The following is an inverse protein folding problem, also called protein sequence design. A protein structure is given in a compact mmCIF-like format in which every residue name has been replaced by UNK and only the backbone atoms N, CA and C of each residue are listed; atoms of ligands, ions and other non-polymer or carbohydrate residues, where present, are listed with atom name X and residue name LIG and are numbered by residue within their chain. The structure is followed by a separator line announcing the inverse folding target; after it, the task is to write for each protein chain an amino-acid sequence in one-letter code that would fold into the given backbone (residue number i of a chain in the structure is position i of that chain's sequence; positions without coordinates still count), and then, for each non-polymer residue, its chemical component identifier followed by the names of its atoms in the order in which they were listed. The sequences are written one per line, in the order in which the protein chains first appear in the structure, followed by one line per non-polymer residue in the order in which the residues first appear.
data_IF_778652030592
#
_entry.id   IF_778652030592
#
_cell.length_a   1.000
_cell.length_b   1.000
_cell.length_c   1.000
_cell.angle_alpha   90.00
_cell.angle_beta   90.00
_cell.angle_gamma   90.00
#
_symmetry.space_group_name_H-M   'P 1'
#
loop_
_entity.id
_entity.type
_entity.pdbx_description
1 polymer ?
#
# COMPACT_ATOMS: atom_id res chain seq x y z
N UNK A 1 -28.21 6.96 -42.96
CA UNK A 1 -28.65 5.60 -41.43
C UNK A 1 -27.17 4.92 -41.17
N UNK A 2 -26.71 5.79 -40.24
CA UNK A 2 -25.54 5.05 -40.07
C UNK A 2 -25.93 4.33 -38.82
N UNK A 3 -26.12 2.78 -38.77
CA UNK A 3 -26.09 1.66 -37.68
C UNK A 3 -25.20 2.05 -37.13
N UNK A 4 -25.26 2.79 -35.94
CA UNK A 4 -23.80 2.23 -34.96
C UNK A 4 -23.81 0.95 -34.58
N UNK A 5 -23.22 -0.07 -35.04
CA UNK A 5 -23.13 -1.71 -34.58
C UNK A 5 -22.46 -1.43 -33.26
N UNK A 6 -23.83 -1.65 -32.17
CA UNK A 6 -23.30 -1.74 -30.77
C UNK A 6 -22.69 -2.98 -31.28
N UNK A 7 -21.06 -3.14 -30.78
CA UNK A 7 -20.20 -4.34 -30.64
C UNK A 7 -20.54 -5.04 -29.21
N UNK A 8 -21.36 -6.04 -29.76
CA UNK A 8 -21.57 -6.71 -28.24
C UNK A 8 -20.11 -7.09 -27.42
N UNK A 9 -20.27 -7.12 -26.28
CA UNK A 9 -18.98 -7.55 -25.37
C UNK A 9 -18.57 -8.37 -25.20
N UNK A 10 -19.24 -9.58 -25.70
CA UNK A 10 -19.28 -11.14 -25.76
C UNK A 10 -20.16 -11.20 -26.95
N UNK A 11 -20.01 -12.01 -28.08
CA UNK A 11 -21.01 -12.22 -29.24
C UNK A 11 -21.90 -13.07 -29.11
N UNK A 12 -22.78 -12.93 -29.32
CA UNK A 12 -24.29 -13.61 -28.93
C UNK A 12 -25.03 -13.35 -27.72
N UNK A 13 -24.47 -12.63 -26.58
CA UNK A 13 -25.02 -12.14 -25.31
C UNK A 13 -25.55 -10.66 -25.57
N UNK A 14 -26.63 -10.49 -24.99
CA UNK A 14 -26.94 -9.04 -24.67
C UNK A 14 -25.87 -8.19 -23.71
N UNK A 15 -25.98 -7.00 -23.76
CA UNK A 15 -24.32 -5.86 -23.59
C UNK A 15 -24.52 -6.44 -21.90
N UNK A 16 -25.93 -6.12 -21.41
CA UNK A 16 -25.78 -6.58 -19.73
C UNK A 16 -25.02 -7.92 -19.24
N UNK A 17 -25.64 -9.01 -19.88
CA UNK A 17 -25.05 -10.21 -19.64
C UNK A 17 -23.69 -10.44 -20.02
N UNK A 18 -23.11 -9.61 -21.30
CA UNK A 18 -21.84 -9.97 -21.17
C UNK A 18 -21.24 -8.79 -20.25
N UNK A 19 -21.71 -8.21 -19.46
CA UNK A 19 -20.98 -7.27 -18.25
C UNK A 19 -20.63 -7.74 -17.23
N UNK A 20 -22.25 -8.62 -17.01
CA UNK A 20 -22.16 -9.63 -16.20
C UNK A 20 -21.06 -10.82 -15.85
N UNK A 21 -20.71 -11.22 -17.24
CA UNK A 21 -19.72 -12.47 -17.03
C UNK A 21 -18.27 -11.82 -17.14
N UNK A 22 -18.13 -10.59 -17.55
CA UNK A 22 -16.58 -9.62 -16.80
C UNK A 22 -16.85 -9.51 -15.67
N UNK A 23 -18.11 -9.06 -15.11
CA UNK A 23 -17.71 -8.47 -13.43
C UNK A 23 -17.46 -9.38 -12.88
N UNK A 24 -17.97 -10.86 -12.92
CA UNK A 24 -17.50 -12.02 -12.61
C UNK A 24 -16.42 -12.45 -12.19
N UNK A 25 -15.46 -12.35 -13.37
CA UNK A 25 -14.61 -12.91 -13.36
C UNK A 25 -13.32 -12.74 -12.08
N UNK A 26 -12.65 -13.59 -12.05
CA UNK A 26 -11.64 -13.33 -10.73
C UNK A 26 -10.64 -12.71 -11.27
N UNK A 27 -9.85 -11.81 -10.56
CA UNK A 27 -8.56 -10.53 -11.00
C UNK A 27 -7.56 -11.67 -11.24
N UNK A 28 -7.07 -12.62 -11.15
CA UNK A 28 -6.19 -14.30 -12.02
C UNK A 28 -6.78 -14.28 -13.28
N UNK A 29 -8.47 -14.37 -13.43
CA UNK A 29 -8.26 -14.50 -15.35
C UNK A 29 -8.00 -13.26 -15.75
N UNK A 30 -7.62 -12.10 -15.24
CA UNK A 30 -8.12 -10.86 -16.26
C UNK A 30 -7.26 -10.37 -16.88
N UNK A 31 -5.74 -10.70 -16.33
CA UNK A 31 -4.10 -11.37 -17.75
C UNK A 31 -5.11 -11.70 -18.86
N UNK A 32 -5.36 -12.94 -19.02
CA UNK A 32 -5.85 -13.87 -20.24
C UNK A 32 -7.15 -12.93 -20.71
N UNK A 33 -7.75 -12.85 -20.01
CA UNK A 33 -9.37 -12.04 -20.58
C UNK A 33 -9.01 -10.50 -21.39
N UNK A 34 -8.03 -9.93 -20.61
CA UNK A 34 -7.34 -9.02 -21.71
C UNK A 34 -6.64 -8.88 -22.68
N UNK A 35 -6.33 -10.12 -23.27
CA UNK A 35 -5.48 -10.26 -24.15
C UNK A 35 -6.63 -10.86 -25.53
N UNK A 36 -8.16 -11.39 -24.82
CA UNK A 36 -8.83 -11.66 -25.93
C UNK A 36 -9.30 -10.64 -26.78
N UNK A 37 -9.16 -9.25 -26.97
CA UNK A 37 -9.77 -8.17 -27.50
C UNK A 37 -9.48 -6.86 -26.99
N UNK A 38 -9.37 -5.68 -27.35
CA UNK A 38 -9.29 -4.40 -27.41
C UNK A 38 -10.17 -4.55 -26.09
N UNK A 39 -11.45 -4.28 -26.70
CA UNK A 39 -12.89 -3.86 -25.93
C UNK A 39 -12.90 -4.68 -24.77
N UNK A 40 -12.06 -5.96 -24.16
CA UNK A 40 -11.79 -6.48 -22.95
C UNK A 40 -11.14 -5.81 -22.74
N UNK A 41 -10.17 -5.54 -23.14
CA UNK A 41 -8.65 -4.93 -22.64
C UNK A 41 -8.91 -3.54 -21.81
N UNK A 42 -9.57 -2.42 -22.23
CA UNK A 42 -10.09 -1.18 -22.22
C UNK A 42 -11.33 -1.37 -20.84
N UNK A 43 -12.13 -2.13 -21.12
CA UNK A 43 -12.95 -2.27 -20.25
C UNK A 43 -12.66 -2.84 -18.49
N UNK A 44 -11.67 -4.14 -18.78
CA UNK A 44 -10.89 -4.36 -17.72
C UNK A 44 -9.85 -3.19 -17.06
N UNK A 45 -9.48 -2.36 -17.84
CA UNK A 45 -8.64 -1.65 -17.01
C UNK A 45 -9.07 -0.23 -16.66
N UNK A 46 -10.53 -0.03 -16.90
CA UNK A 46 -11.18 0.90 -16.53
C UNK A 46 -11.66 1.20 -15.36
N UNK A 47 -11.79 2.45 -15.12
CA UNK A 47 -11.79 2.77 -13.40
C UNK A 47 -13.30 2.73 -13.12
N UNK A 48 -14.22 2.56 -14.67
CA UNK A 48 -15.45 2.46 -13.94
C UNK A 48 -15.85 1.24 -13.96
N UNK A 49 -15.26 0.51 -14.48
CA UNK A 49 -15.72 -0.96 -14.15
C UNK A 49 -14.97 -1.54 -12.65
N UNK A 50 -13.91 -1.31 -12.32
CA UNK A 50 -13.20 -1.01 -11.34
C UNK A 50 -14.54 -1.01 -10.09
N UNK A 51 -14.73 0.00 -10.24
CA UNK A 51 -16.23 0.93 -9.27
C UNK A 51 -17.47 0.24 -9.45
N UNK A 52 -17.73 -0.26 -10.42
CA UNK A 52 -18.90 -1.76 -11.05
C UNK A 52 -18.68 -1.91 -10.01
N UNK A 53 -17.35 -3.33 -10.20
CA UNK A 53 -17.50 -4.31 -9.44
C UNK A 53 -17.13 -4.19 -8.17
N UNK A 54 -16.79 -3.07 -7.67
CA UNK A 54 -16.32 -2.38 -6.16
C UNK A 54 -17.97 -2.65 -5.45
N UNK A 55 -18.65 -1.52 -6.10
CA UNK A 55 -19.84 -1.81 -5.70
C UNK A 55 -21.04 -3.30 -5.57
N UNK A 56 -20.68 -3.88 -6.36
CA UNK A 56 -21.70 -5.81 -6.49
C UNK A 56 -20.62 -6.28 -5.59
N UNK A 57 -19.35 -6.11 -5.16
CA UNK A 57 -18.93 -6.80 -4.03
C UNK A 57 -18.16 -8.26 -4.69
N UNK A 58 -17.55 -8.07 -6.13
CA UNK A 58 -16.55 -8.98 -6.99
C UNK A 58 -15.40 -8.63 -6.79
N UNK A 59 -14.74 -7.08 -6.12
CA UNK A 59 -13.33 -7.02 -5.19
C UNK A 59 -12.99 -8.20 -5.10
N UNK A 60 -11.88 -8.29 -5.07
CA UNK A 60 -10.94 -9.34 -4.28
C UNK A 60 -10.06 -8.70 -3.55
N UNK A 61 -9.39 -8.73 -2.08
CA UNK A 61 -8.23 -7.78 -1.21
C UNK A 61 -7.11 -9.08 -1.52
N UNK A 62 -5.76 -8.17 -1.90
CA UNK A 62 -4.78 -8.70 -1.39
C UNK A 62 -3.51 -8.05 -0.85
N UNK A 63 -2.83 -8.86 0.42
CA UNK A 63 -1.74 -7.92 1.12
C UNK A 63 -0.47 -7.97 -0.20
N UNK A 64 -0.13 -6.65 -0.28
CA UNK A 64 1.35 -6.31 -0.79
C UNK A 64 2.29 -6.21 -0.03
N UNK A 65 3.26 -6.39 -0.04
CA UNK A 65 4.80 -6.39 1.36
C UNK A 65 5.58 -5.71 0.32
N UNK A 66 7.00 -4.78 1.23
CA UNK A 66 7.51 -4.85 1.04
C UNK A 66 8.78 -5.61 1.80
N UNK A 67 9.05 -6.96 1.29
CA UNK A 67 9.79 -8.17 1.99
C UNK A 67 10.96 -8.28 1.14
N UNK A 68 11.89 -8.66 2.40
CA UNK A 68 13.25 -9.22 1.85
C UNK A 68 13.17 -10.39 1.07
N UNK A 69 14.10 -10.68 0.28
CA UNK A 69 14.07 -11.57 -0.64
C UNK A 69 15.44 -12.55 0.06
N UNK A 70 14.90 -13.98 -0.03
CA UNK A 70 16.14 -14.95 0.43
C UNK A 70 16.47 -15.64 -1.21
N UNK A 71 18.14 -15.75 -0.82
CA UNK A 71 18.07 -16.77 -1.37
C UNK A 71 18.42 -16.51 -3.36
N UNK A 72 18.75 -17.82 -3.96
CA UNK A 72 18.99 -17.45 -5.14
C UNK A 72 18.74 -16.60 -6.06
N UNK A 73 17.54 -15.69 -5.94
CA UNK A 73 17.07 -15.10 -7.12
C UNK A 73 18.40 -13.65 -6.50
N UNK A 74 19.07 -13.88 -5.88
CA UNK A 74 20.19 -12.39 -5.78
C UNK A 74 20.94 -12.58 -7.20
N UNK A 75 20.82 -12.09 -8.28
CA UNK A 75 21.75 -12.22 -9.01
C UNK A 75 22.81 -11.88 -8.90
N UNK A 76 24.12 -12.57 -9.00
CA UNK A 76 25.58 -12.94 -9.04
C UNK A 76 25.86 -11.49 -9.13
N UNK A 77 25.89 -10.38 -8.62
CA UNK A 77 26.60 -8.94 -9.11
C UNK A 77 25.96 -7.82 -7.39
N UNK A 78 25.51 -8.34 -6.45
CA UNK A 78 25.19 -7.29 -5.48
C UNK A 78 26.76 -7.65 -4.45
N UNK A 79 26.52 -6.20 -4.19
CA UNK A 79 27.91 -5.85 -2.89
C UNK A 79 28.05 -6.63 -1.73
N UNK A 80 29.16 -6.95 -2.13
CA UNK A 80 30.15 -7.81 -0.43
C UNK A 80 29.30 -6.96 1.11
N UNK A 81 27.88 -7.56 1.36
CA UNK A 81 27.39 -6.59 2.65
C UNK A 81 26.42 -7.70 2.49
N UNK A 82 25.84 -8.43 3.95
CA UNK A 82 24.87 -8.57 4.79
C UNK A 82 23.47 -7.85 4.75
N UNK A 83 23.66 -7.06 3.47
CA UNK A 83 21.81 -6.23 3.74
C UNK A 83 21.17 -7.20 2.54
N UNK A 84 19.68 -7.01 3.21
CA UNK A 84 18.81 -7.69 2.45
C UNK A 84 18.18 -6.82 0.99
N UNK A 85 18.26 -7.63 -0.05
CA UNK A 85 17.40 -6.99 -0.83
C UNK A 85 15.53 -7.18 -0.49
N UNK A 86 15.28 -6.27 -1.33
CA UNK A 86 13.34 -5.92 -0.93
C UNK A 86 12.80 -6.12 -2.35
N UNK A 87 11.88 -7.00 -2.67
CA UNK A 87 11.12 -6.55 -3.32
C UNK A 87 9.58 -6.80 -3.06
N UNK A 88 8.58 -6.77 -3.80
CA UNK A 88 7.19 -7.00 -4.06
C UNK A 88 6.44 -8.35 -3.45
N UNK A 89 6.13 -8.76 -2.57
CA UNK A 89 5.14 -9.75 -2.03
C UNK A 89 4.02 -10.05 -2.08
N UNK A 90 2.95 -10.54 -2.83
CA UNK A 90 1.54 -10.47 -2.97
C UNK A 90 1.26 -11.69 -2.11
N UNK A 91 0.30 -11.62 -1.29
CA UNK A 91 -0.48 -12.30 -0.45
C UNK A 91 -1.74 -12.62 -0.19
N UNK A 92 -2.29 -13.81 -1.08
CA UNK A 92 -3.75 -13.58 -1.25
C UNK A 92 -4.59 -14.43 0.10
N UNK A 93 -5.30 -14.13 1.31
CA UNK A 93 -5.84 -14.71 1.82
C UNK A 93 -6.70 -15.96 1.90
N UNK A 94 -7.64 -15.86 0.60
CA UNK A 94 -8.50 -16.49 0.27
C UNK A 94 -7.90 -17.46 -0.61
N UNK A 95 -6.97 -17.78 -1.60
CA UNK A 95 -6.49 -18.86 -1.85
C UNK A 95 -5.32 -19.36 -1.10
N UNK A 96 -5.08 -18.33 0.14
CA UNK A 96 -3.39 -18.86 0.69
C UNK A 96 -2.63 -19.06 -0.09
N UNK A 97 -2.08 -18.52 -0.73
CA UNK A 97 -1.72 -18.16 -2.14
C UNK A 97 0.02 -17.32 -2.05
N UNK A 98 0.95 -17.25 -2.38
CA UNK A 98 1.96 -16.15 -2.04
C UNK A 98 2.44 -15.79 -3.89
N UNK A 99 3.16 -15.13 -3.99
CA UNK A 99 3.28 -14.89 -5.45
C UNK A 99 4.31 -13.45 -5.24
N UNK A 100 5.33 -13.42 -6.23
CA UNK A 100 6.67 -12.46 -5.94
C UNK A 100 6.26 -11.66 -7.24
N UNK A 101 5.67 -10.27 -7.31
CA UNK A 101 6.33 -9.13 -8.37
C UNK A 101 6.95 -9.38 -9.16
N UNK A 102 7.19 -9.60 -10.39
CA UNK A 102 8.45 -8.90 -11.52
C UNK A 102 9.31 -7.58 -10.89
N UNK A 103 10.44 -7.32 -11.38
CA UNK A 103 11.01 -6.13 -10.76
C UNK A 103 10.43 -5.09 -11.25
N UNK A 104 10.53 -3.96 -10.20
CA UNK A 104 9.75 -2.28 -10.79
C UNK A 104 10.68 -2.01 -11.08
N UNK A 105 10.72 -1.40 -12.68
CA UNK A 105 11.42 -0.64 -13.49
C UNK A 105 12.47 0.16 -12.88
N UNK A 106 13.46 0.14 -13.79
CA UNK A 106 14.96 0.84 -12.91
C UNK A 106 15.36 0.31 -12.09
N UNK A 107 14.68 -0.77 -11.22
CA UNK A 107 15.34 -1.48 -9.88
C UNK A 107 14.98 -2.67 -10.15
N UNK A 108 16.06 -3.92 -11.21
CA UNK A 108 15.80 -4.99 -11.56
C UNK A 108 16.40 -5.41 -10.23
N UNK A 109 16.48 -5.24 -9.45
CA UNK A 109 17.46 -6.32 -8.35
C UNK A 109 16.66 -5.81 -6.85
N UNK A 110 16.37 -4.45 -6.43
CA UNK A 110 15.59 -4.39 -5.11
C UNK A 110 15.34 -3.23 -5.39
N UNK A 111 14.35 -3.05 -4.47
CA UNK A 111 13.36 -1.87 -4.58
C UNK A 111 14.15 -0.52 -4.16
N UNK A 112 13.83 0.73 -4.29
CA UNK A 112 14.48 1.98 -2.65
C UNK A 112 13.89 1.58 -1.64
N UNK A 113 14.64 1.85 -0.70
CA UNK A 113 14.84 1.46 0.70
C UNK A 113 13.87 2.70 0.90
N UNK A 114 12.82 1.89 2.18
CA UNK A 114 12.03 2.25 3.02
C UNK A 114 10.80 3.29 1.62
N UNK A 115 10.75 2.63 0.69
CA UNK A 115 9.82 3.08 -0.77
C UNK A 115 8.39 3.20 0.32
N UNK A 116 7.43 3.76 -0.03
CA UNK A 116 6.10 3.64 0.92
C UNK A 116 5.25 2.67 -0.49
N UNK A 117 4.19 2.31 0.01
CA UNK A 117 2.63 1.57 -0.45
C UNK A 117 1.60 1.83 -0.68
N UNK A 118 0.93 2.38 -1.80
CA UNK A 118 -0.75 2.82 -1.83
C UNK A 118 -1.21 1.95 -2.66
N UNK A 119 -2.75 1.83 -2.03
CA UNK A 119 -3.51 1.22 -3.36
C UNK A 119 -4.46 2.11 -3.62
N UNK A 120 -4.06 2.35 -4.87
CA UNK A 120 -5.71 3.59 -5.73
C UNK A 120 -6.12 2.67 -7.18
N UNK A 121 -7.86 2.71 -7.06
CA UNK A 121 -8.48 1.86 -8.04
C UNK A 121 -8.16 0.57 -8.65
N UNK A 122 -7.75 -0.36 -7.83
CA UNK A 122 -7.28 -1.89 -7.85
C UNK A 122 -5.79 -1.78 -8.75
N UNK A 123 -5.12 -0.80 -8.24
CA UNK A 123 -3.59 -0.71 -8.73
C UNK A 123 -2.43 -0.58 -7.44
N UNK A 124 -1.61 -0.66 -7.11
CA UNK A 124 -0.28 -1.08 -6.28
C UNK A 124 0.31 0.06 -6.82
N UNK A 125 0.37 1.15 -6.00
CA UNK A 125 1.49 2.23 -6.19
C UNK A 125 2.66 2.14 -5.28
N UNK A 126 3.71 2.06 -5.71
CA UNK A 126 4.95 2.59 -5.06
C UNK A 126 5.94 3.54 -5.00
N UNK A 127 6.13 4.31 -4.02
CA UNK A 127 6.86 6.04 -4.31
C UNK A 127 7.90 5.93 -3.10
N UNK A 128 8.97 7.11 -3.82
CA UNK A 128 9.75 7.44 -2.78
C UNK A 128 10.92 6.51 -2.39
N UNK A 129 11.43 6.86 -1.29
CA UNK A 129 12.23 5.97 -0.67
C UNK A 129 14.12 6.21 -1.11
N UNK A 130 14.70 5.42 -0.98
CA UNK A 130 16.34 5.59 -0.92
C UNK A 130 17.00 4.45 -1.90
N UNK A 131 17.42 5.43 -3.07
CA UNK A 131 17.97 4.38 -4.18
C UNK A 131 18.90 3.19 -3.52
N UNK A 132 19.21 2.17 -3.56
CA UNK A 132 19.39 1.14 -2.78
C UNK A 132 21.59 1.15 -3.23
N UNK A 133 21.87 1.81 -4.10
CA UNK A 133 23.17 2.06 -4.41
C UNK A 133 23.76 3.34 -4.14
N UNK A 134 23.17 4.49 -4.26
CA UNK A 134 23.62 5.60 -3.59
C UNK A 134 23.22 6.52 -2.35
N UNK A 135 22.26 5.48 -1.91
CA UNK A 135 21.30 6.01 -1.18
C UNK A 135 21.01 7.24 -0.36
N UNK A 136 21.08 7.91 -1.79
CA UNK A 136 20.18 9.20 -1.72
C UNK A 136 18.42 8.85 -1.89
N UNK A 137 17.46 10.08 -1.65
CA UNK A 137 16.32 10.02 -1.75
C UNK A 137 15.99 9.78 -3.13
N UNK A 138 14.92 9.19 -3.45
CA UNK A 138 14.63 9.30 -4.74
C UNK A 138 12.99 9.85 -5.09
N UNK A 139 12.35 10.56 -5.83
CA UNK A 139 10.74 10.99 -5.76
C UNK A 139 10.30 10.06 -7.37
N UNK A 140 10.90 9.02 -7.21
CA UNK A 140 9.82 7.95 -8.28
C UNK A 140 8.89 7.43 -8.13
N UNK A 141 7.87 7.04 -8.93
CA UNK A 141 6.51 6.36 -9.11
C UNK A 141 6.35 5.71 -9.73
N UNK A 142 6.07 4.01 -9.12
CA UNK A 142 5.97 3.36 -10.24
C UNK A 142 4.50 2.43 -9.44
N UNK A 143 3.44 2.29 -10.84
CA UNK A 143 2.40 1.97 -10.92
C UNK A 143 1.94 0.58 -11.40
N UNK A 144 1.76 -0.33 -10.47
CA UNK A 144 1.25 -1.96 -11.39
C UNK A 144 -0.05 -2.56 -11.53
N UNK A 145 -0.38 -2.48 -12.37
CA UNK A 145 -1.45 -2.99 -12.64
C UNK A 145 -2.07 -4.45 -12.53
N UNK A 146 -2.86 -4.85 -11.85
CA UNK A 146 -2.81 -6.40 -11.56
C UNK A 146 -3.33 -6.89 -12.61
N UNK A 147 -4.21 -6.26 -13.20
CA UNK A 147 -4.80 -6.46 -15.06
C UNK A 147 -4.20 -7.08 -15.72
N UNK A 148 -3.22 -6.42 -16.24
CA UNK A 148 -2.21 -6.31 -17.77
C UNK A 148 -0.60 -7.07 -16.75
N UNK A 149 -0.52 -6.89 -15.71
CA UNK A 149 0.38 -7.66 -14.93
C UNK A 149 1.88 -6.88 -15.16
N UNK A 150 1.66 -5.57 -14.94
CA UNK A 150 2.50 -4.47 -15.75
C UNK A 150 2.72 -3.67 -14.97
N UNK A 151 4.47 -2.99 -15.14
CA UNK A 151 4.39 -1.86 -14.31
C UNK A 151 4.82 -0.58 -15.43
N UNK A 152 4.04 0.25 -14.52
CA UNK A 152 4.23 1.44 -15.75
C UNK A 152 5.02 3.00 -14.58
N UNK A 153 5.84 3.76 -15.39
CA UNK A 153 6.21 4.79 -14.69
C UNK A 153 5.16 5.86 -14.34
N UNK A 154 5.59 6.59 -12.89
CA UNK A 154 4.21 7.66 -12.80
C UNK A 154 5.28 9.10 -12.89
N UNK A 155 4.76 10.10 -13.17
CA UNK A 155 5.29 11.26 -12.67
C UNK A 155 5.90 10.88 -11.85
N UNK A 156 7.11 12.42 -11.66
CA UNK A 156 8.08 12.16 -10.51
C UNK A 156 7.11 13.11 -9.25
N UNK A 157 7.54 12.63 -7.95
CA UNK A 157 7.17 13.64 -6.86
C UNK A 157 7.76 14.86 -6.64
N UNK A 158 6.65 15.89 -6.94
CA UNK A 158 8.07 17.69 -7.07
C UNK A 158 8.98 17.28 -5.91
N UNK A 159 9.02 16.92 -4.96
CA UNK A 159 10.01 16.62 -3.59
C UNK A 159 10.19 15.54 -3.68
N UNK A 160 11.66 14.94 -3.21
CA UNK A 160 12.30 14.05 -2.78
C UNK A 160 11.86 14.13 -0.98
N UNK A 161 11.30 12.61 -0.98
CA UNK A 161 11.22 12.47 0.42
C UNK A 161 11.30 11.32 0.58
N UNK A 162 11.52 10.83 2.58
CA UNK A 162 11.20 9.73 3.04
C UNK A 162 10.76 9.47 4.02
N UNK A 163 10.40 8.55 4.78
CA UNK A 163 9.37 8.06 5.92
C UNK A 163 8.47 9.17 6.21
N UNK A 164 7.37 9.26 4.91
CA UNK A 164 6.07 10.24 4.67
C UNK A 164 5.12 9.34 5.10
N UNK A 165 3.78 10.13 5.95
CA UNK A 165 2.52 9.73 5.62
C UNK A 165 1.69 9.28 4.34
N UNK A 166 1.26 7.98 3.82
CA UNK A 166 1.06 7.77 2.62
C UNK A 166 -0.29 7.28 2.51
N UNK A 167 -1.54 7.71 1.78
CA UNK A 167 -2.87 7.62 2.05
C UNK A 167 -3.62 7.24 0.77
N UNK A 168 -4.81 6.74 0.11
CA UNK A 168 -5.69 7.13 -0.90
C UNK A 168 -7.02 7.38 -0.68
N UNK A 169 -7.66 7.79 -1.23
CA UNK A 169 -8.94 7.88 -1.37
C UNK A 169 -9.39 8.64 -3.18
N UNK A 170 -10.81 7.85 -3.51
CA UNK A 170 -11.32 8.59 -4.61
C UNK A 170 -9.95 8.99 -5.70
N UNK A 171 -9.66 8.06 -6.27
CA UNK A 171 -8.46 7.98 -7.26
C UNK A 171 -7.22 8.72 -7.16
N UNK A 172 -7.04 9.15 -6.10
CA UNK A 172 -5.98 9.84 -5.37
C UNK A 172 -5.07 9.45 -4.48
N UNK A 173 -3.57 9.71 -4.17
CA UNK A 173 -2.87 9.01 -3.55
C UNK A 173 -2.13 10.55 -2.92
N UNK A 174 -2.39 10.32 -0.96
CA UNK A 174 -1.99 11.52 -0.55
C UNK A 174 -0.65 11.62 -0.07
N UNK A 175 0.26 12.54 -0.37
CA UNK A 175 1.62 12.21 -0.10
C UNK A 175 2.19 13.06 0.94
N UNK A 176 2.33 12.99 2.81
CA UNK A 176 2.18 13.90 3.74
C UNK A 176 3.50 14.24 4.73
N UNK A 177 4.34 15.13 4.71
CA UNK A 177 5.34 14.93 5.92
C UNK A 177 6.48 14.20 5.68
N UNK A 178 7.00 13.16 6.28
CA UNK A 178 8.31 12.92 6.35
C UNK A 178 9.81 14.08 6.32
N UNK A 179 10.80 13.77 5.56
CA UNK A 179 11.90 14.49 5.64
C UNK A 179 12.61 14.53 3.90
N UNK A 180 13.22 15.91 4.15
CA UNK A 180 14.02 15.81 3.02
C UNK A 180 15.18 15.00 2.88
N UNK A 181 16.23 15.70 1.79
CA UNK A 181 17.73 15.33 1.69
C UNK A 181 18.37 15.39 2.63
N UNK A 182 18.25 16.76 3.81
CA UNK A 182 18.74 17.26 4.81
C UNK A 182 18.57 16.76 5.73
N UNK A 183 17.36 16.00 5.73
CA UNK A 183 16.67 15.26 7.34
C UNK A 183 15.59 16.33 7.92
N UNK A 184 15.36 17.53 7.02
CA UNK A 184 14.69 18.32 7.88
C UNK A 184 13.15 17.52 7.74
N UNK A 185 12.46 17.78 8.62
CA UNK A 185 10.97 16.99 8.69
C UNK A 185 10.40 18.43 8.02
N UNK A 186 9.38 17.35 7.17
CA UNK A 186 8.54 18.31 6.70
C UNK A 186 6.73 18.42 6.91
N UNK A 187 6.23 19.28 6.74
CA UNK A 187 4.88 19.80 7.01
C UNK A 187 4.07 19.68 5.62
N UNK A 188 5.03 20.11 4.55
CA UNK A 188 4.22 19.82 3.09
C UNK A 188 3.58 18.58 2.46
N UNK A 189 3.06 18.73 1.69
CA UNK A 189 1.84 17.02 1.24
C UNK A 189 1.70 17.38 -0.53
N UNK A 190 1.42 16.81 -1.33
CA UNK A 190 1.34 16.56 -2.52
C UNK A 190 0.03 15.38 -2.72
N UNK A 191 -0.59 15.81 -4.16
CA UNK A 191 -1.64 14.55 -4.20
C UNK A 191 -1.41 14.44 -5.49
N UNK A 192 -1.24 12.70 -5.88
CA UNK A 192 -0.90 12.66 -6.59
C UNK A 192 -2.63 12.20 -7.25
N UNK A 193 -2.81 12.78 -8.41
CA UNK A 193 -3.92 11.80 -9.74
C UNK A 193 -3.76 10.96 -10.32
N UNK A 194 -3.87 9.74 -9.86
CA UNK A 194 -3.21 8.54 -10.70
C UNK A 194 -4.16 8.36 -12.27
N UNK A 195 -5.22 8.79 -12.49
CA UNK A 195 -5.89 8.83 -14.06
C UNK A 195 -4.94 9.94 -14.84
N UNK A 196 -4.92 11.41 -14.08
CA UNK A 196 -4.11 12.32 -15.05
C UNK A 196 -2.71 12.33 -15.10
N UNK A 197 -2.17 11.35 -14.30
CA UNK A 197 -0.70 11.47 -14.07
C UNK A 197 -0.19 12.50 -13.58
N UNK A 198 -0.75 13.22 -12.57
CA UNK A 198 -0.86 14.54 -11.80
C UNK A 198 -0.20 14.98 -11.03
N UNK A 199 0.57 16.16 -9.96
CA UNK A 199 0.71 16.37 -8.75
C UNK A 199 0.04 17.75 -8.53
N UNK A 200 -0.82 17.72 -7.55
CA UNK A 200 -1.24 19.10 -6.92
C UNK A 200 -0.50 19.31 -5.78
N UNK A 201 -0.27 20.82 -5.26
CA UNK A 201 0.01 20.87 -3.67
C UNK A 201 -1.08 20.73 -2.53
N UNK A 202 -0.98 20.13 -1.55
CA UNK A 202 -1.84 19.91 -0.78
C UNK A 202 -1.25 21.26 0.42
N UNK A 203 -3.07 21.71 1.10
CA UNK A 203 -2.49 22.74 2.22
C UNK A 203 -1.51 22.14 3.24
N UNK A 204 -0.42 22.78 3.67
CA UNK A 204 0.00 22.36 4.70
C UNK A 204 -0.42 21.72 6.39
N UNK A 205 0.60 20.99 6.65
CA UNK A 205 0.15 20.61 8.05
C UNK A 205 0.40 21.72 9.07
N UNK A 206 -0.20 21.64 10.41
CA UNK A 206 0.16 22.98 11.16
C UNK A 206 2.10 22.09 11.73
N UNK A 207 2.14 21.16 11.70
CA UNK A 207 3.32 21.04 12.28
C UNK A 207 3.91 20.27 10.89
N UNK A 208 5.56 20.31 10.88
CA UNK A 208 6.79 19.41 10.78
C UNK A 208 6.50 18.09 11.53
N UNK A 209 6.38 16.34 10.43
CA UNK A 209 6.09 15.27 10.94
C UNK A 209 7.10 14.47 9.70
N UNK A 210 8.21 13.64 10.36
CA UNK A 210 8.92 12.88 10.01
C UNK A 210 8.79 11.34 10.75
N UNK A 211 8.81 10.32 10.29
CA UNK A 211 8.50 9.07 10.46
C UNK A 211 7.44 9.21 10.78
N UNK A 212 6.44 9.76 9.99
CA UNK A 212 4.87 9.62 10.58
C UNK A 212 3.82 8.36 9.60
N UNK A 213 3.09 7.95 10.25
CA UNK A 213 2.30 7.06 9.51
C UNK A 213 1.09 7.59 9.04
N UNK A 214 0.14 7.10 7.23
CA UNK A 214 -0.74 7.88 7.04
C UNK A 214 -1.95 6.31 7.04
N UNK A 215 -3.28 6.93 7.97
CA UNK A 215 -4.32 6.21 7.46
C UNK A 215 -5.68 7.10 6.79
N UNK A 216 -6.14 6.10 6.20
CA UNK A 216 -7.06 6.50 5.70
C UNK A 216 -9.01 6.60 6.08
N UNK A 217 -9.73 6.55 7.14
CA UNK A 217 -10.60 6.94 7.73
C UNK A 217 -11.60 7.05 7.46
N UNK A 218 -12.98 6.93 6.75
CA UNK A 218 -14.11 7.45 6.12
C UNK A 218 -13.54 8.11 5.31
N UNK A 219 -13.80 9.88 5.17
CA UNK A 219 -13.52 10.99 4.54
C UNK A 219 -12.45 11.65 5.07
N UNK A 220 -11.48 11.01 5.82
CA UNK A 220 -10.36 11.63 6.25
C UNK A 220 -9.46 10.94 6.25
N UNK A 221 -7.86 11.90 6.62
CA UNK A 221 -6.69 11.33 6.13
C UNK A 221 -5.72 11.66 6.90
N UNK A 222 -5.77 10.97 8.14
CA UNK A 222 -4.65 11.22 9.28
C UNK A 222 -3.32 10.95 9.12
N UNK A 223 -2.55 11.91 9.65
CA UNK A 223 -1.20 11.74 9.80
C UNK A 223 -1.17 11.65 11.50
N UNK A 224 -0.63 10.48 11.53
CA UNK A 224 -0.43 9.81 12.88
C UNK A 224 1.20 10.28 13.11
N UNK A 225 1.28 10.46 14.13
CA UNK A 225 2.52 11.13 15.39
C UNK A 225 3.80 11.59 14.34
N UNK A 226 4.72 10.69 14.50
CA UNK A 226 5.91 11.81 14.00
C UNK A 226 7.13 12.60 14.91
N UNK A 227 7.96 13.12 14.17
CA UNK A 227 9.04 14.41 14.99
C UNK A 227 9.04 15.59 14.37
N UNK A 228 9.67 16.52 15.20
CA UNK A 228 10.00 17.56 13.87
C UNK A 228 11.39 17.76 14.08
N UNK A 229 12.17 18.25 12.95
CA UNK A 229 13.82 18.65 12.94
C UNK A 229 14.42 18.27 14.22
N UNK A 230 13.97 19.13 15.51
CA UNK A 230 15.06 19.60 16.62
C UNK A 230 14.65 18.74 17.60
N UNK A 231 13.72 18.17 17.36
CA UNK A 231 13.35 16.50 18.07
C UNK A 231 13.21 15.33 17.62
N UNK A 232 14.54 15.29 16.74
CA UNK A 232 14.50 14.08 16.51
C UNK A 232 14.45 12.43 16.98
N UNK A 233 13.26 11.35 16.48
CA UNK A 233 13.35 10.01 17.84
C UNK A 233 11.94 10.46 18.67
N UNK A 234 11.57 11.42 19.13
CA UNK A 234 10.72 12.32 19.91
C UNK A 234 9.39 12.18 19.39
N UNK A 235 9.10 11.39 19.29
CA UNK A 235 7.91 10.48 18.79
C UNK A 235 6.51 11.17 19.49
N UNK A 236 5.73 11.98 18.87
CA UNK A 236 4.45 12.99 19.41
C UNK A 236 3.17 11.89 19.85
N UNK A 237 2.29 12.57 20.45
CA UNK A 237 1.31 11.37 20.73
C UNK A 237 0.29 11.43 20.22
N UNK A 238 0.00 12.80 19.41
CA UNK A 238 -1.09 13.49 18.05
C UNK A 238 -0.93 13.19 17.18
N UNK A 239 -2.05 13.60 16.50
CA UNK A 239 -2.13 13.58 15.11
C UNK A 239 -2.81 14.81 14.18
N UNK A 240 -2.65 15.15 13.22
CA UNK A 240 -3.17 15.81 12.06
C UNK A 240 -4.24 15.36 11.42
N UNK A 241 -5.42 15.78 10.99
CA UNK A 241 -6.73 14.96 10.26
C UNK A 241 -6.99 16.30 9.03
N UNK A 242 -6.49 15.62 7.66
CA UNK A 242 -7.14 16.15 6.19
C UNK A 242 -9.03 15.90 6.24
N UNK A 243 -9.58 16.60 6.10
CA UNK A 243 -10.76 16.60 5.88
C UNK A 243 -10.92 16.77 4.24
N UNK A 244 -10.67 15.49 3.43
CA UNK A 244 -11.20 15.85 1.84
C UNK A 244 -12.16 16.81 1.24
N UNK A 245 -13.79 16.72 2.33
CA UNK A 245 -14.68 17.48 1.90
C UNK A 245 -13.99 19.06 1.76
N UNK A 246 -13.50 19.49 2.91
CA UNK A 246 -13.34 20.37 3.25
C UNK A 246 -11.85 21.26 2.43
N UNK A 247 -10.96 20.08 2.44
CA UNK A 247 -9.22 20.59 2.09
C UNK A 247 -8.88 21.36 3.50
N UNK A 248 -9.38 21.13 4.84
CA UNK A 248 -8.56 21.53 6.12
C UNK A 248 -8.20 20.22 6.93
N UNK A 249 -6.48 21.19 7.62
CA UNK A 249 -6.10 20.24 8.82
C UNK A 249 -6.76 20.60 10.08
N UNK A 250 -7.20 19.98 11.00
CA UNK A 250 -7.36 19.82 12.30
C UNK A 250 -6.52 18.80 13.06
N UNK A 251 -6.00 19.41 14.45
CA UNK A 251 -5.09 18.55 14.98
C UNK A 251 -6.30 17.32 16.62
N UNK A 252 -5.55 16.51 16.02
CA UNK A 252 -6.39 15.07 17.39
C UNK A 252 -5.01 15.39 18.40
N UNK A 253 -5.37 15.70 19.37
CA UNK A 253 -4.51 15.56 20.53
C UNK A 253 -4.61 14.21 21.20
N UNK A 254 -4.06 13.39 21.87
CA UNK A 254 -3.78 11.84 22.45
C UNK A 254 -4.51 11.10 21.07
N UNK A 255 -3.91 11.33 20.29
CA UNK A 255 -4.35 9.84 18.88
C UNK A 255 -3.67 9.03 18.82
N UNK A 256 -2.08 9.13 19.29
CA UNK A 256 -1.18 8.02 19.34
C UNK A 256 -0.64 7.99 20.61
N UNK A 257 0.33 6.87 21.18
CA UNK A 257 1.24 6.81 22.27
C UNK A 257 2.58 7.70 21.98
N UNK A 258 2.62 8.42 23.25
CA UNK A 258 3.62 8.99 22.46
C UNK A 258 5.28 8.00 23.01
N UNK A 259 5.73 8.53 22.43
CA UNK A 259 7.49 8.18 22.19
C UNK A 259 7.22 7.13 21.64
N UNK A 260 6.26 6.55 20.84
CA UNK A 260 6.25 4.77 19.96
C UNK A 260 6.23 5.24 18.51
N UNK A 261 7.22 4.89 18.10
CA UNK A 261 6.96 4.85 16.41
C UNK A 261 6.11 4.12 15.59
N UNK A 262 5.12 5.43 15.04
CA UNK A 262 3.98 4.71 14.29
C UNK A 262 4.22 4.04 13.30
N UNK A 263 5.19 3.80 12.45
CA UNK A 263 5.08 3.36 11.17
C UNK A 263 4.88 1.87 10.20
N UNK A 264 3.69 1.40 9.93
CA UNK A 264 3.64 0.32 9.67
C UNK A 264 2.71 -0.19 11.06
N UNK A 265 2.50 0.28 11.85
CA UNK A 265 2.45 -0.22 13.49
C UNK A 265 1.00 0.11 13.60
N UNK A 266 0.33 1.35 12.96
CA UNK A 266 -1.23 1.81 13.36
C UNK A 266 -2.42 1.01 12.75
N UNK A 267 -3.13 0.62 13.27
CA UNK A 267 -4.59 0.58 13.07
C UNK A 267 -5.35 0.86 13.64
N UNK A 268 -6.47 1.04 13.01
CA UNK A 268 -7.87 1.14 13.08
C UNK A 268 -8.84 0.16 13.45
N UNK A 269 -9.76 0.12 14.84
CA UNK A 269 -10.16 -0.28 15.49
C UNK A 269 -11.64 -0.31 15.17
N UNK A 270 -12.48 -1.36 15.39
CA UNK A 270 -14.07 -1.24 14.79
C UNK A 270 -14.88 0.31 15.63
N UNK A 271 -14.07 0.45 16.45
CA UNK A 271 -14.82 1.71 16.98
C UNK A 271 -14.39 3.40 15.94
N UNK A 272 -13.66 3.00 14.86
CA UNK A 272 -12.85 4.00 14.51
C UNK A 272 -11.65 4.81 15.11
N UNK A 273 -10.95 4.02 16.41
CA UNK A 273 -9.99 4.99 16.96
C UNK A 273 -8.88 3.84 16.30
N UNK A 274 -7.56 4.62 16.37
CA UNK A 274 -6.07 4.51 15.90
C UNK A 274 -5.72 3.48 17.30
N UNK A 275 -5.35 2.70 16.99
CA UNK A 275 -4.24 0.54 17.91
C UNK A 275 -3.41 0.83 16.95
N UNK A 276 -2.47 0.11 17.75
CA UNK A 276 -1.30 -0.29 17.79
C UNK A 276 -1.48 -1.94 17.67
N UNK A 277 -1.00 -2.57 15.86
CA UNK A 277 -0.79 -3.57 15.89
C UNK A 277 0.29 -4.34 17.07
N UNK A 278 1.40 -4.02 17.78
CA UNK A 278 2.18 -4.48 18.65
C UNK A 278 1.10 -4.84 20.14
N UNK A 279 0.45 -4.23 20.28
CA UNK A 279 -0.71 -4.12 21.34
C UNK A 279 -1.27 -5.39 21.13
N UNK A 280 -2.03 -6.45 19.80
CA UNK A 280 -2.42 -7.44 20.13
C UNK A 280 -2.13 -8.63 20.58
N UNK A 281 -1.07 -8.87 20.17
CA UNK A 281 -0.64 -10.38 20.86
C UNK A 281 1.30 -10.20 20.96
N UNK A 282 1.56 -10.90 22.01
CA UNK A 282 2.83 -11.31 22.56
C UNK A 282 3.95 -11.35 21.20
N UNK A 283 3.54 -12.17 20.05
CA UNK A 283 3.74 -13.17 19.14
C UNK A 283 4.25 -12.47 17.84
N UNK A 284 4.13 -10.73 18.11
CA UNK A 284 4.23 -9.97 17.44
C UNK A 284 4.67 -8.34 17.76
N UNK A 285 5.21 -8.52 19.02
CA UNK A 285 5.77 -7.05 19.66
C UNK A 285 6.47 -6.59 18.92
N UNK A 286 7.95 -7.24 18.50
CA UNK A 286 9.02 -6.19 17.58
C UNK A 286 8.64 -6.20 16.51
N UNK A 287 8.78 -5.12 16.51
CA UNK A 287 8.66 -4.75 14.63
C UNK A 287 7.20 -5.15 13.64
N UNK A 288 5.90 -4.91 14.82
CA UNK A 288 4.73 -5.51 14.25
C UNK A 288 3.79 -4.97 13.56
N UNK A 289 3.53 -5.19 12.01
CA UNK A 289 2.92 -4.59 11.39
C UNK A 289 1.68 -4.79 11.41
N UNK A 290 1.02 -4.53 10.49
CA UNK A 290 -0.58 -5.15 10.12
C UNK A 290 -1.16 -4.78 8.88
N UNK A 291 -2.16 -5.31 8.33
CA UNK A 291 -2.48 -4.88 6.49
C UNK A 291 -4.00 -5.44 7.14
N UNK A 292 -4.77 -4.50 6.75
CA UNK A 292 -6.55 -4.76 6.58
C UNK A 292 -6.84 -5.25 5.29
N UNK A 293 -7.59 -6.59 5.48
CA UNK A 293 -7.77 -7.84 4.26
C UNK A 293 -9.40 -7.45 4.50
N UNK A 294 -10.25 -6.61 4.37
CA UNK A 294 -11.51 -6.59 4.77
C UNK A 294 -11.99 -6.82 5.97
N UNK A 295 -12.35 -8.11 6.07
CA UNK A 295 -13.26 -8.73 7.71
C UNK A 295 -11.42 -9.18 8.41
N UNK A 296 -11.07 -9.44 7.72
CA UNK A 296 -9.50 -9.67 8.49
C UNK A 296 -8.26 -9.05 8.67
N UNK A 297 -7.75 -9.42 9.36
CA UNK A 297 -6.16 -8.58 9.66
C UNK A 297 -4.80 -9.40 9.14
N UNK A 298 -4.34 -8.84 8.19
CA UNK A 298 -2.69 -9.90 8.16
C UNK A 298 -1.79 -9.09 9.32
N UNK A 299 -1.28 -10.13 10.28
CA UNK A 299 -0.06 -8.85 11.00
C UNK A 299 0.95 -10.10 11.08
N UNK A 300 2.09 -8.82 11.07
CA UNK A 300 3.73 -9.61 10.89
C UNK A 300 4.14 -9.16 11.91
N UNK A 301 5.34 -9.46 12.38
CA UNK A 301 6.18 -9.50 13.37
C UNK A 301 6.58 -10.44 14.09
N UNK A 302 7.51 -10.40 14.67
CA UNK A 302 8.65 -11.19 15.74
C UNK A 302 7.93 -10.99 17.33
N UNK A 303 8.40 -12.12 17.84
CA UNK A 303 8.43 -12.37 19.44
C UNK A 303 9.13 -12.25 20.32
N UNK A 304 10.76 -12.02 19.26
CA UNK A 304 11.50 -11.34 19.61
C UNK A 304 12.85 -10.86 18.86
N UNK A 305 13.57 -9.66 19.08
CA UNK A 305 14.59 -9.13 18.66
C UNK A 305 15.45 -10.54 17.92
N UNK A 306 15.62 -11.02 16.61
CA UNK A 306 16.61 -11.85 16.12
C UNK A 306 15.82 -13.25 15.97
N UNK A 307 14.66 -13.16 16.05
CA UNK A 307 13.80 -14.31 15.70
C UNK A 307 13.31 -14.12 13.97
N UNK A 308 12.89 -15.35 13.29
CA UNK A 308 12.31 -14.98 12.21
C UNK A 308 10.86 -14.10 12.48
N UNK A 309 10.53 -13.73 11.38
CA UNK A 309 9.21 -13.31 10.85
C UNK A 309 8.31 -13.93 10.72
N UNK A 310 7.24 -13.86 11.92
CA UNK A 310 6.10 -14.60 11.76
C UNK A 310 4.68 -13.48 10.88
N UNK A 311 3.47 -14.65 10.50
CA UNK A 311 2.42 -13.94 9.96
C UNK A 311 1.66 -14.68 9.94
N UNK A 312 0.73 -14.13 10.97
CA UNK A 312 -0.68 -14.45 11.20
C UNK A 312 -2.12 -14.18 10.28
N UNK A 313 -3.06 -14.31 10.48
CA UNK A 313 -4.51 -14.00 10.04
C UNK A 313 -4.82 -13.56 11.41
N UNK A 314 -6.26 -12.62 11.73
CA UNK A 314 -7.18 -12.46 12.63
C UNK A 314 -8.44 -11.92 12.33
N UNK A 315 -9.15 -12.67 12.33
CA UNK A 315 -10.72 -11.75 12.19
C UNK A 315 -10.63 -10.98 13.27
N UNK A 316 -10.75 -9.54 12.40
CA UNK A 316 -11.30 -8.10 13.01
C UNK A 316 -12.53 -8.39 14.37
N UNK A 317 -13.63 -9.51 14.28
CA UNK A 317 -14.59 -9.16 15.05
C UNK A 317 -13.65 -9.93 16.73
N UNK A 318 -12.97 -11.02 16.43
CA UNK A 318 -12.02 -11.51 17.64
C UNK A 318 -10.43 -10.85 17.64
N UNK A 319 -10.51 -9.48 17.29
CA UNK A 319 -9.06 -8.97 17.85
C UNK A 319 -8.70 -8.52 19.19
N UNK A 320 -10.47 -8.21 20.03
CA UNK A 320 -9.85 -7.86 21.55
C UNK A 320 -9.59 -9.59 22.58
N UNK A 321 -10.19 -10.77 21.84
CA UNK A 321 -9.49 -12.01 21.93
C UNK A 321 -9.80 -12.89 21.03
N UNK A 322 -9.43 -12.78 20.06
CA UNK A 322 -9.26 -13.45 18.54
C UNK A 322 -7.54 -14.53 18.70
N UNK A 323 -7.63 -15.92 18.58
CA UNK A 323 -6.85 -16.48 18.10
C UNK A 323 -6.09 -16.21 17.01
N UNK A 324 -5.27 -15.83 17.16
CA UNK A 324 -3.91 -15.53 16.04
C UNK A 324 -3.87 -16.87 14.88
N UNK A 325 -3.99 -17.05 13.58
CA UNK A 325 -4.05 -18.53 13.24
C UNK A 325 -2.98 -18.01 12.20
N UNK A 326 -1.94 -19.19 12.51
CA UNK A 326 -0.58 -18.74 11.89
C UNK A 326 -0.40 -19.27 10.13
N UNK A 327 0.10 -17.95 9.38
CA UNK A 327 0.16 -18.40 8.23
C UNK A 327 1.01 -19.89 8.11
N UNK A 328 0.73 -20.30 6.97
CA UNK A 328 1.67 -20.98 6.30
C UNK A 328 2.60 -20.26 5.17
N UNK A 329 3.76 -19.72 5.28
CA UNK A 329 4.65 -19.06 4.46
C UNK A 329 5.98 -20.33 3.79
N UNK A 330 6.01 -20.37 2.46
CA UNK A 330 7.27 -20.88 2.21
C UNK A 330 8.27 -20.52 2.36
N UNK A 331 9.54 -21.29 2.81
CA UNK A 331 10.95 -20.21 2.30
C UNK A 331 11.39 -18.62 1.94
N UNK A 332 11.00 -18.98 0.62
CA UNK A 332 10.92 -18.14 -0.30
C UNK A 332 10.64 -17.16 -0.15
N UNK A 333 9.34 -16.81 1.19
CA UNK A 333 8.29 -15.74 0.92
C UNK A 333 8.35 -15.39 2.98
N UNK A 334 10.13 -15.69 3.55
CA UNK A 334 9.85 -16.19 4.65
C UNK A 334 10.59 -14.40 5.06
N UNK A 335 11.39 -14.02 4.60
CA UNK A 335 11.90 -12.77 4.86
C UNK A 335 11.35 -11.33 5.50
N UNK A 336 12.06 -10.50 6.04
CA UNK A 336 11.97 -9.55 7.06
C UNK A 336 10.50 -8.69 6.14
N UNK A 337 9.67 -8.26 6.60
CA UNK A 337 8.38 -7.18 6.12
C UNK A 337 8.71 -5.72 6.41
N UNK A 338 9.28 -4.70 5.60
CA UNK A 338 9.85 -3.97 5.70
C UNK A 338 8.40 -2.87 5.46
N UNK A 339 7.45 -2.65 4.84
CA UNK A 339 6.01 -2.05 4.77
C UNK A 339 5.21 -3.47 4.22
N UNK A 340 3.98 -2.42 4.16
CA UNK A 340 2.93 -3.25 3.56
C UNK A 340 1.52 -2.26 2.86
N UNK A 341 0.73 -2.74 2.33
CA UNK A 341 -0.97 -2.09 2.47
C UNK A 341 -1.55 -3.20 1.35
N UNK A 342 -3.02 -3.22 1.87
CA UNK A 342 -3.73 -3.94 1.25
C UNK A 342 -4.64 -3.24 -0.25
N UNK A 343 -4.18 -3.95 -1.23
CA UNK A 343 -4.88 -3.51 -2.77
C UNK A 343 -6.32 -4.16 -2.68
N UNK A 344 -7.42 -3.91 -3.17
CA UNK A 344 -8.57 -4.32 -3.58
C UNK A 344 -8.47 -4.04 -5.27
N UNK A 345 -8.59 -4.96 -5.97
CA UNK A 345 -8.41 -5.35 -6.93
C UNK A 345 -10.05 -5.99 -7.79
#
# INVERSE_FOLDING_TARGET
METTMVTELIPSLPQELGLECMTRLPYTAHRVASQVCKQWCDLLESKDFYYHRKKLGYTHKVACLVQAVHGADVLQGSKQGNSPCFGITVFDSASQTWERLDPVPNYPIELPLFCQLASCEGKLVVMGGWDPVSYEQVSHVFVYDFTTRKWREGKEMPSKRSFFAIGSYSGRVYVVGGHDENKNALRTGWVYDLSKDEWTELTQMNQERDECEGVVIGDEFWVVSGYGTDNQGAFEGDAEVYEFGSGQWRQVKKAWIPGRCPRSCVGVGKDGRLMSWADLDPMVRAGARGITLGSQVMLTGLDNQGSPEEFYLIEMKDAQNGKLEKIIVPDEFSGFVQSGCCVEI
#
